data_IF_973015434339
#
_entry.id   IF_973015434339
#
_cell.length_a   1.000
_cell.length_b   1.000
_cell.length_c   1.000
_cell.angle_alpha   90.00
_cell.angle_beta   90.00
_cell.angle_gamma   90.00
#
_symmetry.space_group_name_H-M   'P 1'
#
loop_
_entity.id
_entity.type
_entity.pdbx_description
1 polymer ?
#
# COMPACT_ATOMS: atom_id res chain seq x y z
N UNK A 1 36.97 -7.67 4.39
CA UNK A 1 36.30 -9.11 5.22
C UNK A 1 35.05 -8.97 4.91
N UNK A 2 34.28 -10.70 4.90
CA UNK A 2 33.02 -10.52 4.97
C UNK A 2 31.76 -11.25 6.23
N UNK A 3 31.20 -10.25 6.64
CA UNK A 3 30.12 -10.43 7.62
C UNK A 3 29.40 -11.80 7.84
N UNK A 4 29.67 -12.59 9.05
CA UNK A 4 28.84 -13.64 9.25
C UNK A 4 27.65 -13.65 9.46
N UNK A 5 27.16 -14.80 9.02
CA UNK A 5 25.34 -14.81 9.66
C UNK A 5 24.94 -13.85 11.29
N UNK A 6 25.89 -14.26 12.34
CA UNK A 6 25.98 -14.06 13.34
C UNK A 6 25.65 -12.44 13.38
N UNK A 7 26.69 -11.55 13.18
CA UNK A 7 27.02 -10.63 13.28
C UNK A 7 25.59 -9.88 12.19
N UNK A 8 25.69 -10.59 11.30
CA UNK A 8 24.11 -9.78 10.39
C UNK A 8 23.38 -9.58 11.79
N UNK A 9 22.38 -11.05 12.07
CA UNK A 9 21.36 -10.70 12.72
C UNK A 9 21.99 -10.02 13.97
N UNK A 10 22.82 -10.40 14.51
CA UNK A 10 23.40 -8.55 15.67
C UNK A 10 23.15 -6.92 14.86
N UNK A 11 23.15 -7.08 13.65
CA UNK A 11 22.66 -5.81 13.17
C UNK A 11 20.69 -5.97 12.82
N UNK A 12 20.20 -6.79 12.81
CA UNK A 12 18.92 -6.83 12.86
C UNK A 12 18.78 -6.77 13.62
N UNK A 13 18.81 -7.14 14.93
CA UNK A 13 18.58 -6.77 16.62
C UNK A 13 19.34 -5.24 17.00
N UNK A 14 20.04 -5.24 16.26
CA UNK A 14 20.77 -3.36 16.46
C UNK A 14 19.83 -2.19 16.26
N UNK A 15 19.32 -2.46 15.06
CA UNK A 15 18.47 -1.79 13.93
C UNK A 15 17.24 -1.63 14.90
N UNK A 16 16.55 -2.72 15.26
CA UNK A 16 15.56 -2.91 15.81
C UNK A 16 15.35 -2.39 17.23
N UNK A 17 16.31 -2.41 17.70
CA UNK A 17 16.40 -1.69 19.15
C UNK A 17 16.82 -0.18 18.90
N UNK A 18 17.31 0.34 18.14
CA UNK A 18 16.86 1.88 17.38
C UNK A 18 15.61 1.95 16.64
N UNK A 19 14.47 1.29 17.32
CA UNK A 19 13.38 1.96 16.27
C UNK A 19 13.12 1.88 15.02
N UNK A 20 13.69 1.27 14.38
CA UNK A 20 13.84 0.83 13.12
C UNK A 20 12.55 -0.43 13.18
N UNK A 21 11.47 0.15 12.89
CA UNK A 21 10.36 -0.45 13.16
C UNK A 21 9.68 -1.54 11.50
N UNK A 22 9.85 -1.13 10.74
CA UNK A 22 9.75 -1.60 9.46
C UNK A 22 10.25 -2.41 8.34
N UNK A 23 10.68 -3.90 8.51
CA UNK A 23 11.41 -4.74 8.07
C UNK A 23 12.09 -4.25 6.59
N UNK A 24 11.30 -4.03 5.62
CA UNK A 24 11.68 -3.48 4.63
C UNK A 24 12.89 -2.65 4.18
N UNK A 25 12.95 -1.53 5.37
CA UNK A 25 13.87 -0.48 6.44
C UNK A 25 14.99 -1.14 6.98
N UNK A 26 14.63 -2.28 7.70
CA UNK A 26 15.93 -3.16 8.55
C UNK A 26 16.74 -3.54 7.58
N UNK A 27 16.36 -4.06 6.51
CA UNK A 27 17.31 -4.68 5.51
C UNK A 27 17.88 -3.42 4.56
N UNK A 28 17.57 -2.68 4.17
CA UNK A 28 18.13 -1.92 3.92
C UNK A 28 19.07 -1.10 4.51
N UNK A 29 18.95 -0.77 6.13
CA UNK A 29 19.79 -0.08 7.25
C UNK A 29 21.20 -1.10 7.30
N UNK A 30 20.54 -2.75 7.58
CA UNK A 30 21.40 -3.93 7.82
C UNK A 30 22.70 -3.96 6.58
N UNK A 31 21.96 -3.89 5.28
CA UNK A 31 22.79 -3.87 4.27
C UNK A 31 24.01 -2.53 4.47
N UNK A 32 23.21 -1.43 4.43
CA UNK A 32 23.94 -0.32 4.76
C UNK A 32 25.18 -0.11 6.07
N UNK A 33 24.91 -0.68 6.99
CA UNK A 33 25.88 -0.74 8.01
C UNK A 33 26.71 -2.11 8.00
N UNK A 34 26.11 -3.40 7.71
CA UNK A 34 27.46 -4.24 6.88
C UNK A 34 28.26 -3.72 6.01
N UNK A 35 27.83 -3.35 4.54
CA UNK A 35 28.78 -2.47 3.89
C UNK A 35 29.83 -1.74 4.21
N UNK A 36 29.35 -0.33 5.51
CA UNK A 36 30.18 0.35 5.87
C UNK A 36 31.26 -0.47 7.18
N UNK A 37 30.79 -1.67 7.99
CA UNK A 37 31.92 -2.10 8.75
C UNK A 37 33.08 -2.90 8.04
N UNK A 38 32.32 -3.67 6.83
CA UNK A 38 33.57 -4.31 5.68
C UNK A 38 34.52 -3.40 5.28
N UNK A 39 34.12 -2.10 5.27
CA UNK A 39 34.91 -1.15 4.09
C UNK A 39 35.59 -0.68 5.34
N UNK A 40 35.40 -0.46 6.97
CA UNK A 40 36.15 -0.03 8.03
C UNK A 40 36.89 -1.42 7.88
N UNK A 41 37.14 -2.03 7.89
CA UNK A 41 37.68 -3.16 8.40
C UNK A 41 39.28 -3.09 7.44
N UNK A 42 38.74 -3.23 5.97
CA UNK A 42 39.81 -3.28 4.88
C UNK A 42 40.67 -1.84 5.71
N UNK A 43 40.13 -0.66 6.23
CA UNK A 43 41.54 -0.09 6.26
C UNK A 43 41.88 0.15 8.42
N UNK A 44 41.07 -0.54 9.01
CA UNK A 44 41.46 -0.61 10.61
C UNK A 44 41.00 -2.20 10.95
N UNK A 45 42.22 -3.21 10.46
CA UNK A 45 41.85 -4.46 10.57
C UNK A 45 41.69 -4.85 12.04
N UNK A 46 41.80 -4.06 12.92
CA UNK A 46 42.56 -4.46 14.42
C UNK A 46 41.14 -4.15 15.22
N UNK A 47 39.81 -3.48 14.76
CA UNK A 47 38.71 -2.88 15.53
C UNK A 47 37.88 -4.18 15.42
N UNK A 48 37.35 -4.47 16.61
CA UNK A 48 36.50 -5.10 16.91
C UNK A 48 34.88 -5.38 16.21
N UNK A 49 33.87 -6.03 15.86
CA UNK A 49 32.82 -5.45 15.05
C UNK A 49 32.16 -4.80 15.70
N UNK A 50 31.66 -4.97 17.73
CA UNK A 50 31.10 -3.96 18.15
C UNK A 50 31.66 -2.17 18.09
N UNK A 51 32.94 -2.22 18.06
CA UNK A 51 33.63 -0.95 17.98
C UNK A 51 33.41 -0.31 16.65
N UNK A 52 33.56 -1.16 15.83
CA UNK A 52 33.54 -0.53 14.25
C UNK A 52 31.76 -0.47 14.29
N UNK A 53 30.69 -0.87 14.75
CA UNK A 53 29.73 -1.03 14.38
C UNK A 53 29.00 0.35 15.29
N UNK A 54 29.84 0.76 16.46
CA UNK A 54 29.39 1.70 17.69
C UNK A 54 29.94 3.60 16.39
N UNK A 55 31.04 3.04 15.86
CA UNK A 55 31.72 3.96 14.94
C UNK A 55 30.46 4.81 13.92
N UNK A 56 30.27 3.20 13.51
CA UNK A 56 29.71 3.53 12.01
C UNK A 56 28.18 3.94 12.59
N UNK A 57 28.07 3.82 13.73
CA UNK A 57 26.15 4.67 14.09
C UNK A 57 26.48 5.88 14.52
N UNK A 58 27.51 6.42 15.36
CA UNK A 58 27.45 7.48 15.62
C UNK A 58 27.91 8.65 14.48
N UNK A 59 28.15 8.21 13.01
CA UNK A 59 27.91 8.67 11.77
C UNK A 59 26.50 9.21 11.64
N UNK A 60 25.15 8.54 12.04
CA UNK A 60 24.28 8.77 12.58
C UNK A 60 23.75 9.55 12.62
N UNK A 61 24.97 10.56 13.85
CA UNK A 61 24.30 11.89 14.91
C UNK A 61 23.83 11.34 16.07
N UNK A 62 23.20 12.76 16.88
CA UNK A 62 22.36 12.05 18.03
C UNK A 62 20.59 11.80 17.72
N UNK A 63 20.37 12.00 16.85
CA UNK A 63 18.78 11.51 16.33
C UNK A 63 19.49 9.71 15.60
N UNK A 64 20.13 9.10 15.84
CA UNK A 64 20.80 7.87 15.58
C UNK A 64 19.92 7.81 13.93
N UNK A 65 19.10 6.72 13.65
CA UNK A 65 18.59 6.46 12.35
C UNK A 65 17.43 7.12 12.43
N UNK A 66 16.85 8.02 13.07
CA UNK A 66 15.52 9.03 12.96
C UNK A 66 15.51 9.94 11.11
N UNK A 67 16.54 10.62 11.03
CA UNK A 67 16.78 11.43 9.86
C UNK A 67 16.72 10.53 8.46
N UNK A 68 17.48 9.13 8.89
CA UNK A 68 18.19 8.05 7.54
C UNK A 68 16.70 7.53 7.55
N UNK A 69 15.66 6.79 8.52
CA UNK A 69 14.69 6.24 8.57
C UNK A 69 13.38 7.00 7.62
N UNK A 70 13.19 8.43 7.93
CA UNK A 70 12.48 9.20 7.46
C UNK A 70 12.85 9.55 5.83
N UNK A 71 13.59 9.62 5.62
CA UNK A 71 14.17 10.11 4.48
C UNK A 71 13.94 8.82 3.49
N UNK A 72 14.68 7.58 3.84
CA UNK A 72 14.05 5.89 3.61
C UNK A 72 13.54 6.12 3.38
N UNK A 73 12.32 6.33 3.88
CA UNK A 73 10.99 5.81 4.16
C UNK A 73 10.31 6.77 2.79
N UNK A 74 10.68 8.12 2.62
CA UNK A 74 10.30 8.63 1.17
C UNK A 74 10.26 8.05 -0.07
N UNK A 75 11.79 7.61 0.04
CA UNK A 75 12.28 7.09 -1.39
C UNK A 75 11.37 5.84 -1.11
N UNK A 76 11.44 4.84 -0.55
CA UNK A 76 10.71 3.21 -0.74
C UNK A 76 9.43 3.75 -1.20
N UNK A 77 8.22 4.67 0.04
CA UNK A 77 6.90 4.98 -0.51
C UNK A 77 6.78 5.37 -2.46
N UNK A 78 7.60 6.36 -3.02
CA UNK A 78 7.76 6.57 -4.09
C UNK A 78 8.44 5.07 -4.83
N UNK A 79 9.02 4.61 -4.62
CA UNK A 79 9.44 2.60 -5.77
C UNK A 79 8.48 2.33 -5.41
N UNK A 80 7.37 1.93 -4.06
CA UNK A 80 6.41 1.03 -4.29
C UNK A 80 5.11 1.93 -5.04
N UNK A 81 5.11 3.08 -5.21
CA UNK A 81 3.70 4.11 -6.04
C UNK A 81 4.19 3.42 -7.45
N UNK A 82 5.33 3.48 -7.90
CA UNK A 82 5.85 3.27 -9.34
C UNK A 82 5.62 2.31 -9.55
N UNK A 83 5.87 0.78 -8.55
CA UNK A 83 5.62 -0.45 -8.68
C UNK A 83 4.24 -0.64 -9.26
N UNK A 84 3.52 -0.28 -8.51
CA UNK A 84 1.48 0.00 -8.34
C UNK A 84 1.41 0.60 -9.74
N UNK A 85 1.92 1.72 -10.18
CA UNK A 85 1.16 2.20 -11.48
C UNK A 85 1.63 1.32 -12.34
N UNK A 86 2.94 0.74 -12.75
CA UNK A 86 3.63 -0.05 -13.64
C UNK A 86 2.74 -1.46 -13.89
N UNK A 87 2.85 -1.92 -12.58
CA UNK A 87 0.89 -3.10 -12.26
C UNK A 87 -0.12 -2.74 -12.72
N UNK A 88 -0.66 -1.85 -12.07
CA UNK A 88 -1.86 -0.98 -12.71
C UNK A 88 -1.50 -0.87 -14.39
N UNK A 89 -0.65 -0.78 -15.46
CA UNK A 89 -0.70 0.03 -16.10
C UNK A 89 -0.84 -1.69 -16.96
N UNK A 90 0.18 -2.40 -16.54
CA UNK A 90 -0.02 -3.80 -17.30
C UNK A 90 -1.20 -4.39 -17.50
N UNK A 91 -2.13 -4.47 -16.20
CA UNK A 91 -3.52 -4.76 -16.14
C UNK A 91 -4.26 -4.21 -16.84
N UNK A 92 -4.22 -2.74 -17.12
CA UNK A 92 -5.59 -1.98 -17.65
C UNK A 92 -5.38 -1.57 -18.86
N UNK A 93 -3.87 -1.80 -19.36
CA UNK A 93 -3.68 -1.05 -20.87
C UNK A 93 -2.87 -2.49 -21.52
N UNK A 94 -3.07 -3.60 -20.91
CA UNK A 94 -3.38 -4.92 -21.67
C UNK A 94 -4.36 -5.55 -22.36
N UNK A 95 -4.46 -6.48 -23.41
CA UNK A 95 -5.63 -6.84 -23.87
C UNK A 95 -6.98 -7.23 -23.64
N UNK A 96 -6.39 -7.09 -22.10
CA UNK A 96 -7.70 -7.55 -21.04
C UNK A 96 -8.58 -6.04 -20.94
N UNK A 97 -8.33 -4.95 -21.81
CA UNK A 97 -8.95 -3.92 -21.65
C UNK A 97 -10.19 -4.48 -22.56
N UNK A 98 -9.97 -4.63 -23.50
CA UNK A 98 -11.02 -4.38 -24.76
C UNK A 98 -11.94 -5.92 -24.10
N UNK A 99 -12.19 -6.66 -23.61
CA UNK A 99 -12.95 -7.64 -22.88
C UNK A 99 -13.38 -7.26 -21.44
N UNK A 100 -12.98 -6.42 -20.80
CA UNK A 100 -13.44 -5.32 -20.14
C UNK A 100 -14.62 -4.41 -20.80
N UNK A 101 -13.94 -3.91 -21.45
CA UNK A 101 -15.13 -2.76 -22.14
C UNK A 101 -15.97 -3.69 -22.73
N UNK A 102 -15.82 -4.50 -23.81
CA UNK A 102 -16.97 -5.49 -23.73
C UNK A 102 -18.10 -5.59 -23.25
N UNK A 103 -17.54 -5.97 -22.04
CA UNK A 103 -18.61 -6.72 -20.85
C UNK A 103 -19.38 -5.14 -20.14
N UNK A 104 -18.93 -4.22 -20.05
CA UNK A 104 -19.62 -2.99 -19.91
C UNK A 104 -20.47 -2.97 -20.67
N UNK A 105 -20.13 -2.11 -21.99
CA UNK A 105 -21.58 -2.22 -22.83
C UNK A 105 -22.34 -4.05 -22.71
N UNK A 106 -21.98 -4.92 -22.58
CA UNK A 106 -23.08 -5.74 -22.62
C UNK A 106 -23.87 -5.59 -21.59
N UNK A 107 -23.21 -5.68 -20.63
CA UNK A 107 -23.91 -5.14 -18.80
C UNK A 107 -24.95 -3.81 -19.21
N UNK A 108 -24.50 -3.53 -19.53
CA UNK A 108 -25.24 -2.00 -19.93
C UNK A 108 -26.30 -2.19 -20.91
N UNK A 109 -25.98 -2.66 -21.75
CA UNK A 109 -27.20 -2.99 -22.74
C UNK A 109 -28.42 -3.46 -22.35
N UNK A 110 -27.87 -4.86 -21.03
CA UNK A 110 -29.01 -5.63 -20.68
C UNK A 110 -29.46 -4.72 -19.37
N UNK A 111 -29.05 -3.89 -18.62
CA UNK A 111 -29.46 -3.19 -17.74
C UNK A 111 -30.45 -1.84 -18.50
N UNK A 112 -30.57 -1.50 -19.78
CA UNK A 112 -31.21 -0.41 -20.29
C UNK A 112 -32.45 -1.77 -20.58
N UNK A 113 -32.52 -3.31 -21.11
CA UNK A 113 -33.81 -3.87 -21.33
C UNK A 113 -34.16 -3.94 -20.49
N UNK A 114 -33.72 -4.40 -19.18
CA UNK A 114 -34.55 -4.83 -18.10
C UNK A 114 -35.01 -3.58 -17.14
N UNK A 115 -35.92 -3.71 -17.14
CA UNK A 115 -36.75 -2.64 -15.86
C UNK A 115 -36.51 -2.52 -14.55
N UNK A 116 -35.01 -2.23 -13.78
CA UNK A 116 -35.03 -2.55 -12.69
C UNK A 116 -35.69 -1.42 -12.13
N UNK A 117 -36.66 -1.88 -11.01
CA UNK A 117 -37.12 -0.78 -10.21
C UNK A 117 -36.57 0.22 -9.24
N UNK A 118 -36.33 0.74 -8.63
CA UNK A 118 -35.50 1.82 -7.53
C UNK A 118 -34.79 0.95 -6.30
N UNK A 119 -35.47 0.06 -5.78
CA UNK A 119 -35.65 -0.68 -5.02
C UNK A 119 -34.43 -1.81 -5.53
N UNK A 120 -34.09 -2.15 -6.89
CA UNK A 120 -32.63 -3.01 -6.96
C UNK A 120 -31.18 -2.18 -6.45
N UNK A 121 -31.76 -0.91 -7.26
CA UNK A 121 -30.23 -0.45 -7.01
C UNK A 121 -29.91 0.35 -5.25
N UNK A 122 -31.37 0.87 -4.65
CA UNK A 122 -31.11 0.97 -3.29
C UNK A 122 -30.20 -0.53 -2.50
N UNK A 123 -31.02 -1.80 -3.33
CA UNK A 123 -30.06 -3.37 -2.25
C UNK A 123 -28.54 -3.15 -2.88
N UNK A 124 -28.26 -2.56 -4.07
CA UNK A 124 -26.92 -2.63 -4.40
C UNK A 124 -26.43 -1.79 -3.54
N UNK A 125 -26.75 -0.56 -3.04
CA UNK A 125 -26.42 0.37 -2.52
C UNK A 125 -25.92 -0.09 -1.14
N UNK A 126 -26.94 -1.08 -0.66
CA UNK A 126 -26.78 -1.41 0.77
C UNK A 126 -25.65 -2.26 0.86
N UNK A 127 -25.91 -3.16 0.01
CA UNK A 127 -24.86 -4.30 -0.12
C UNK A 127 -23.27 -3.55 -0.52
N UNK A 128 -23.07 -2.28 -1.09
CA UNK A 128 -22.04 -2.19 -1.71
C UNK A 128 -20.97 -1.31 0.14
N UNK A 129 -22.18 -0.42 0.39
CA UNK A 129 -22.28 0.42 1.79
C UNK A 129 -21.66 -0.71 2.62
N UNK A 130 -22.50 -1.85 2.94
CA UNK A 130 -22.15 -2.44 4.12
C UNK A 130 -20.50 -3.71 3.74
N UNK A 131 -20.39 -4.19 2.62
CA UNK A 131 -19.45 -5.07 2.46
C UNK A 131 -17.76 -3.90 2.47
N UNK A 132 -18.07 -2.66 2.17
CA UNK A 132 -17.24 -1.66 2.51
C UNK A 132 -17.03 -1.57 4.28
N UNK A 133 -17.75 -1.39 5.04
CA UNK A 133 -18.00 -0.79 6.22
C UNK A 133 -17.01 -1.65 6.88
N UNK A 134 -17.28 -3.42 6.62
CA UNK A 134 -16.03 -4.81 6.53
C UNK A 134 -15.01 -4.50 6.24
N UNK A 135 -15.07 -4.18 5.07
CA UNK A 135 -13.69 -4.16 4.78
C UNK A 135 -12.50 -3.19 5.59
N UNK A 136 -13.39 -1.60 5.67
CA UNK A 136 -12.62 -0.77 6.52
C UNK A 136 -12.52 -1.12 8.27
N UNK A 137 -13.15 -2.11 8.72
CA UNK A 137 -13.36 -2.87 10.03
C UNK A 137 -12.33 -3.56 10.40
N UNK A 138 -12.15 -4.53 9.24
CA UNK A 138 -11.74 -5.93 9.59
C UNK A 138 -9.86 -5.67 9.21
N UNK A 139 -9.71 -4.32 8.26
CA UNK A 139 -8.19 -3.47 8.08
C UNK A 139 -7.96 -3.14 9.37
N UNK A 140 -8.67 -2.42 10.14
CA UNK A 140 -7.87 -1.83 11.70
C UNK A 140 -8.21 -2.87 12.65
N UNK A 141 -8.73 -3.92 12.56
CA UNK A 141 -8.26 -4.86 13.35
C UNK A 141 -7.45 -5.97 12.84
N UNK A 142 -6.79 -5.73 11.77
CA UNK A 142 -5.79 -6.44 11.25
C UNK A 142 -4.62 -5.56 11.40
N UNK A 143 -4.70 -3.88 11.67
CA UNK A 143 -3.81 -3.27 11.90
C UNK A 143 -3.58 -3.26 13.17
N UNK A 144 -4.33 -3.64 14.15
CA UNK A 144 -3.91 -3.69 15.68
C UNK A 144 -3.29 -5.05 16.07
N UNK A 145 -3.67 -6.18 15.02
CA UNK A 145 -3.37 -7.78 15.46
C UNK A 145 -1.95 -7.60 14.88
N UNK A 146 -1.76 -7.01 13.80
CA UNK A 146 -0.20 -6.55 13.49
C UNK A 146 0.73 -6.24 14.16
N UNK A 147 0.26 -5.22 15.32
CA UNK A 147 0.73 -4.23 16.19
C UNK A 147 1.53 -5.46 17.19
N UNK A 148 -0.09 -6.27 17.75
CA UNK A 148 0.67 -6.87 18.77
C UNK A 148 0.92 -8.18 18.35
N UNK A 149 0.97 -8.77 17.77
CA UNK A 149 1.65 -10.30 17.52
C UNK A 149 3.12 -10.13 17.35
N UNK A 150 3.51 -9.24 17.55
CA UNK A 150 5.14 -9.32 17.23
C UNK A 150 5.46 -9.16 15.90
N UNK A 151 4.71 -9.93 14.87
CA UNK A 151 5.13 -10.21 13.24
C UNK A 151 6.03 -8.57 12.67
N UNK A 152 6.88 -9.44 11.81
CA UNK A 152 7.73 -8.31 11.01
C UNK A 152 6.55 -7.35 10.28
N UNK A 153 6.93 -6.06 10.72
CA UNK A 153 6.22 -5.15 10.14
C UNK A 153 6.36 -4.52 9.10
N UNK A 154 5.85 -5.10 7.78
CA UNK A 154 6.18 -4.42 5.96
C UNK A 154 5.57 -3.24 5.81
N UNK A 155 6.48 -1.91 5.31
CA UNK A 155 6.13 -0.70 4.67
C UNK A 155 5.12 -0.89 3.46
N UNK A 156 5.38 -1.54 2.49
CA UNK A 156 4.46 -2.01 1.81
C UNK A 156 3.18 -2.47 2.42
N UNK A 157 3.35 -3.29 3.00
CA UNK A 157 1.53 -4.00 3.94
C UNK A 157 1.14 -2.54 4.51
N UNK A 158 1.48 -1.35 5.15
CA UNK A 158 0.87 -0.52 5.57
C UNK A 158 0.36 0.55 4.89
N UNK A 159 1.39 0.47 3.80
CA UNK A 159 1.02 1.26 2.23
C UNK A 159 -0.11 1.14 1.67
N UNK A 160 -0.51 -0.12 1.43
CA UNK A 160 -1.55 -0.71 1.11
C UNK A 160 -2.58 -0.46 2.04
N UNK A 161 -2.50 -0.65 3.05
CA UNK A 161 -3.54 -0.40 3.83
C UNK A 161 -4.06 0.50 4.57
N UNK A 162 -3.00 1.71 4.56
CA UNK A 162 -3.23 3.52 5.22
C UNK A 162 -3.69 3.60 3.75
N UNK A 163 -3.23 3.74 2.36
CA UNK A 163 -2.99 5.11 1.72
C UNK A 163 -4.68 3.79 0.90
N UNK A 164 -5.85 4.20 1.50
CA UNK A 164 -6.70 5.50 1.17
C UNK A 164 -7.49 5.19 -0.26
N UNK A 165 -7.20 4.17 -1.25
CA UNK A 165 -7.73 3.99 -2.49
C UNK A 165 -9.43 3.78 -2.14
N UNK A 166 -9.09 3.16 -1.00
CA UNK A 166 -10.43 2.70 -0.36
C UNK A 166 -11.06 3.68 0.01
N UNK A 167 -10.64 4.61 1.33
CA UNK A 167 -11.79 5.71 1.29
C UNK A 167 -12.01 6.59 0.42
N UNK A 168 -11.11 7.01 -1.24
CA UNK A 168 -11.31 7.93 -2.21
C UNK A 168 -12.63 7.68 -3.03
N UNK A 169 -12.29 6.06 -3.42
CA UNK A 169 -13.21 5.44 -4.04
C UNK A 169 -14.62 5.25 -3.46
N UNK A 170 -14.69 5.28 -1.95
CA UNK A 170 -16.34 5.33 -1.59
C UNK A 170 -17.14 6.80 -1.55
N UNK A 171 -15.84 7.99 -1.18
CA UNK A 171 -16.71 9.07 -1.61
C UNK A 171 -16.86 9.16 -2.87
N UNK A 172 -16.39 8.76 -3.69
CA UNK A 172 -16.69 8.94 -5.51
C UNK A 172 -17.92 8.25 -5.41
N UNK A 173 -18.06 7.23 -4.90
CA UNK A 173 -19.83 5.76 -5.34
C UNK A 173 -20.33 6.58 -4.40
N UNK A 174 -20.71 7.47 -3.13
CA UNK A 174 -21.55 8.13 -2.00
C UNK A 174 -22.25 9.20 -3.55
N UNK A 175 -21.22 9.77 -3.90
CA UNK A 175 -21.55 11.13 -4.70
C UNK A 175 -21.98 10.83 -5.92
N UNK A 176 -21.62 10.17 -7.21
CA UNK A 176 -22.36 9.28 -7.99
C UNK A 176 -23.50 8.77 -7.64
N UNK A 177 -24.39 8.24 -6.56
CA UNK A 177 -25.34 7.23 -5.84
C UNK A 177 -26.54 8.65 -5.78
N UNK A 178 -25.92 9.66 -5.02
CA UNK A 178 -26.45 10.73 -4.54
C UNK A 178 -27.02 11.87 -6.10
N UNK A 179 -26.00 11.55 -6.59
CA UNK A 179 -26.51 12.23 -8.06
C UNK A 179 -27.85 11.80 -8.99
N UNK A 180 -27.43 10.44 -8.90
CA UNK A 180 -28.41 9.19 -9.72
C UNK A 180 -29.76 9.81 -8.24
N UNK A 181 -29.65 9.45 -7.16
CA UNK A 181 -31.34 9.17 -6.83
C UNK A 181 -31.80 11.09 -6.81
N UNK A 182 -30.81 11.70 -6.85
CA UNK A 182 -31.75 13.60 -7.17
C UNK A 182 -32.03 13.49 -8.25
N UNK A 183 -31.74 12.99 -9.46
CA UNK A 183 -31.78 13.14 -10.28
C UNK A 183 -32.19 11.75 -11.78
N UNK A 184 -32.79 10.38 -11.18
CA UNK A 184 -33.25 9.47 -11.65
C UNK A 184 -33.53 9.33 -12.95
N UNK A 185 -34.99 10.24 -13.26
CA UNK A 185 -35.43 10.11 -14.34
C UNK A 185 -34.83 10.81 -15.54
N UNK A 186 -34.23 12.10 -15.38
CA UNK A 186 -33.24 12.42 -15.99
C UNK A 186 -31.96 11.77 -16.80
N UNK A 187 -30.97 10.80 -15.58
CA UNK A 187 -30.16 9.99 -15.62
C UNK A 187 -30.59 8.81 -16.75
N UNK A 188 -31.72 8.24 -16.26
CA UNK A 188 -32.04 6.68 -17.44
C UNK A 188 -32.12 6.99 -18.42
N UNK A 189 -32.63 8.09 -18.81
CA UNK A 189 -33.11 8.97 -20.36
C UNK A 189 -31.41 9.22 -20.60
N UNK A 190 -30.49 9.60 -19.85
CA UNK A 190 -29.44 10.17 -20.67
C UNK A 190 -28.05 8.98 -20.74
N UNK A 191 -28.08 8.79 -22.09
CA UNK A 191 -27.16 7.57 -22.62
C UNK A 191 -25.48 7.47 -22.18
N UNK A 192 -25.29 8.96 -21.92
CA UNK A 192 -24.00 8.86 -21.26
C UNK A 192 -23.37 8.60 -19.53
N UNK A 193 -24.89 9.21 -18.86
CA UNK A 193 -24.44 8.65 -17.69
C UNK A 193 -24.69 7.04 -17.22
N UNK A 194 -25.61 6.64 -17.85
CA UNK A 194 -26.17 4.87 -17.52
C UNK A 194 -24.64 3.98 -18.35
N UNK A 195 -23.63 4.58 -19.21
CA UNK A 195 -22.93 4.49 -19.96
C UNK A 195 -21.69 4.42 -18.79
N UNK A 196 -21.71 5.10 -17.71
CA UNK A 196 -20.32 5.60 -17.12
C UNK A 196 -20.72 4.52 -15.67
N UNK A 197 -21.97 4.24 -15.70
CA UNK A 197 -22.69 3.14 -14.12
C UNK A 197 -22.18 1.97 -14.52
N UNK A 198 -22.53 1.21 -15.99
CA UNK A 198 -22.04 0.18 -16.64
C UNK A 198 -20.85 -0.78 -15.87
N UNK A 199 -19.63 -0.05 -15.52
CA UNK A 199 -18.55 -0.81 -15.10
C UNK A 199 -18.56 -0.91 -13.91
N UNK A 200 -19.35 -0.77 -12.87
CA UNK A 200 -19.89 -0.15 -11.23
C UNK A 200 -20.89 -1.30 -10.92
#
# INVERSE_FOLDING_TARGET
MTLSKQQIEKLFLFTRTHYVEWHDLQIELVDHLAHAIEKNWEVNATLSFDEVLEIEFKKFGVFGFSDVIESRKKVMIQKYYHMLWTSFKEVFFGRRILLAIILIILLFTIAKKVWFGSWFFLLLYLTVTCSWMYVLFSNSIMLKRTKESGKRRWLLEEIFIQNGYINSVHILSINVIISINNHFDFLIENDFYLFGLSPF
#
